data_IF_690739941023
#
_entry.id   IF_690739941023
#
_cell.length_a   1.000
_cell.length_b   1.000
_cell.length_c   1.000
_cell.angle_alpha   90.00
_cell.angle_beta   90.00
_cell.angle_gamma   90.00
#
_symmetry.space_group_name_H-M   'P 1'
#
loop_
_entity.id
_entity.type
_entity.pdbx_description
1 polymer ?
#
# COMPACT_ATOMS: atom_id res chain seq x y z
N UNK A 1 19.10 -54.45 -6.75
CA UNK A 1 18.57 -52.80 -7.56
C UNK A 1 18.94 -52.19 -6.86
N UNK A 2 20.03 -51.37 -7.10
CA UNK A 2 20.44 -49.82 -6.18
C UNK A 2 20.34 -48.97 -6.68
N UNK A 3 19.19 -48.70 -6.84
CA UNK A 3 18.60 -47.25 -7.14
C UNK A 3 19.75 -45.74 -6.97
N UNK A 4 19.94 -45.90 -8.22
CA UNK A 4 20.98 -44.84 -8.74
C UNK A 4 20.23 -43.16 -8.17
N UNK A 5 20.61 -42.70 -7.17
CA UNK A 5 19.88 -41.54 -6.19
C UNK A 5 20.16 -40.35 -7.21
N UNK A 6 21.26 -39.91 -7.38
CA UNK A 6 21.35 -39.13 -8.66
C UNK A 6 20.19 -39.04 -10.06
N UNK A 7 20.06 -40.15 -10.32
CA UNK A 7 19.00 -39.88 -11.40
C UNK A 7 17.90 -39.81 -10.81
N UNK A 8 17.26 -40.25 -9.72
CA UNK A 8 16.17 -39.64 -9.18
C UNK A 8 15.61 -38.09 -8.49
N UNK A 9 16.89 -37.92 -8.42
CA UNK A 9 17.59 -36.38 -7.80
C UNK A 9 17.41 -35.88 -8.91
N UNK A 10 17.37 -36.35 -10.15
CA UNK A 10 17.32 -35.05 -11.94
C UNK A 10 16.34 -35.21 -12.58
N UNK A 11 15.48 -36.34 -12.16
CA UNK A 11 14.23 -36.56 -12.43
C UNK A 11 12.87 -35.72 -12.03
N UNK A 12 13.03 -35.63 -10.32
CA UNK A 12 12.58 -34.91 -8.99
C UNK A 12 13.09 -33.04 -9.50
N UNK A 13 14.34 -32.87 -9.66
CA UNK A 13 15.08 -31.34 -9.92
C UNK A 13 15.68 -31.35 -11.43
N UNK A 14 14.69 -31.46 -12.42
CA UNK A 14 15.22 -31.16 -13.39
C UNK A 14 16.40 -29.92 -13.75
N UNK A 15 17.28 -30.14 -13.86
CA UNK A 15 18.15 -28.67 -14.15
C UNK A 15 17.82 -27.64 -14.45
N UNK A 16 16.76 -27.29 -15.53
CA UNK A 16 16.27 -26.51 -15.86
C UNK A 16 15.36 -25.28 -14.82
N UNK A 17 15.59 -25.63 -13.39
CA UNK A 17 14.85 -24.72 -12.54
C UNK A 17 16.03 -23.67 -12.52
N UNK A 18 16.91 -23.56 -13.74
CA UNK A 18 17.70 -22.15 -13.02
C UNK A 18 16.36 -21.38 -13.69
N UNK A 19 15.60 -20.75 -12.67
CA UNK A 19 15.05 -19.47 -12.77
C UNK A 19 15.88 -18.53 -11.97
N UNK A 20 16.50 -18.34 -13.22
CA UNK A 20 16.79 -16.58 -13.77
C UNK A 20 15.85 -15.83 -13.31
N UNK A 21 15.62 -15.61 -11.97
CA UNK A 21 14.91 -14.50 -11.50
C UNK A 21 15.45 -13.23 -11.69
N UNK A 22 15.41 -12.35 -13.17
CA UNK A 22 16.51 -11.41 -13.05
C UNK A 22 15.42 -10.36 -11.90
N UNK A 23 16.23 -9.54 -11.31
CA UNK A 23 15.27 -8.71 -10.66
C UNK A 23 14.18 -7.74 -11.24
N UNK A 24 14.65 -7.72 -12.57
CA UNK A 24 13.64 -6.78 -13.30
C UNK A 24 12.34 -7.95 -13.38
N UNK A 25 12.12 -8.91 -13.16
CA UNK A 25 10.90 -9.82 -13.39
C UNK A 25 10.36 -9.97 -11.97
N UNK A 26 10.16 -9.12 -10.82
CA UNK A 26 9.75 -9.29 -9.52
C UNK A 26 8.91 -7.90 -9.94
N UNK A 27 7.59 -8.17 -9.73
CA UNK A 27 6.71 -6.74 -9.96
C UNK A 27 6.90 -5.87 -8.65
N UNK A 28 7.87 -4.91 -9.02
CA UNK A 28 8.18 -4.40 -7.57
C UNK A 28 7.09 -3.32 -7.41
N UNK A 29 6.67 -2.74 -8.45
CA UNK A 29 4.93 -2.09 -8.56
C UNK A 29 4.33 -2.31 -7.27
N UNK A 30 4.20 -3.85 -7.88
CA UNK A 30 3.18 -4.75 -7.23
C UNK A 30 3.50 -4.65 -5.36
N UNK A 31 4.52 -4.94 -5.47
CA UNK A 31 4.98 -5.03 -3.73
C UNK A 31 4.82 -3.69 -3.16
N UNK A 32 5.50 -2.14 -3.77
CA UNK A 32 5.00 -1.05 -3.32
C UNK A 32 3.71 -0.49 -3.58
N UNK A 33 2.74 -1.31 -4.26
CA UNK A 33 1.32 -0.73 -4.07
C UNK A 33 0.30 -1.41 -2.94
N UNK A 34 1.03 -2.83 -2.89
CA UNK A 34 0.02 -3.29 -1.31
C UNK A 34 0.62 -3.25 -0.34
N UNK A 35 1.90 -2.41 0.08
CA UNK A 35 2.78 -2.21 1.38
C UNK A 35 1.94 -1.16 1.84
N UNK A 36 1.67 0.28 0.88
CA UNK A 36 1.12 1.55 2.03
C UNK A 36 -0.66 1.00 1.86
N UNK A 37 -1.21 -0.22 0.88
CA UNK A 37 -2.27 -0.05 0.91
C UNK A 37 -2.58 -0.71 2.18
N UNK A 38 -1.77 -1.83 2.52
CA UNK A 38 -2.46 -3.06 3.68
C UNK A 38 -2.03 -1.73 5.08
N UNK A 39 -0.55 -0.85 5.22
CA UNK A 39 -0.19 -0.01 5.82
C UNK A 39 -1.02 1.26 6.75
N UNK A 40 -2.16 1.72 6.18
CA UNK A 40 -3.34 2.67 6.52
C UNK A 40 -4.31 2.08 6.98
N UNK A 41 -5.33 0.65 6.20
CA UNK A 41 -5.90 0.39 7.69
C UNK A 41 -5.19 -0.56 8.51
N UNK A 42 -4.04 -0.81 8.91
CA UNK A 42 -3.64 -1.03 9.92
C UNK A 42 -3.39 -0.23 10.74
N UNK A 43 -2.62 1.13 10.45
CA UNK A 43 -2.44 2.25 10.92
C UNK A 43 -4.01 2.57 11.63
N UNK A 44 -4.97 2.90 10.96
CA UNK A 44 -6.03 3.43 11.53
C UNK A 44 -6.64 2.21 12.57
N UNK A 45 -6.94 0.98 12.24
CA UNK A 45 -7.00 0.28 13.43
C UNK A 45 -6.13 0.47 14.83
N UNK A 46 -5.29 0.69 14.36
CA UNK A 46 -4.48 1.20 15.74
C UNK A 46 -4.76 2.15 16.72
N UNK A 47 -5.10 3.54 15.48
CA UNK A 47 -6.18 4.49 16.28
C UNK A 47 -7.19 5.08 16.98
N UNK A 48 -7.80 3.63 16.01
CA UNK A 48 -8.65 3.17 17.17
C UNK A 48 -9.01 2.30 18.38
N UNK A 49 -7.90 1.42 18.41
CA UNK A 49 -7.56 1.18 19.72
C UNK A 49 -7.21 2.13 20.74
N UNK A 50 -6.08 3.37 20.09
CA UNK A 50 -5.43 4.20 20.92
C UNK A 50 -6.83 5.19 21.83
N UNK A 51 -7.92 5.46 20.75
CA UNK A 51 -9.04 5.97 21.14
C UNK A 51 -9.47 5.21 22.47
N UNK A 52 -9.93 3.32 22.51
CA UNK A 52 -10.75 2.77 23.16
C UNK A 52 -10.20 2.63 24.86
N UNK A 53 -8.06 2.45 24.45
CA UNK A 53 -7.77 1.90 25.64
C UNK A 53 -6.73 3.11 26.35
N UNK A 54 -6.64 4.53 25.81
CA UNK A 54 -5.79 5.13 26.70
C UNK A 54 -4.33 5.54 27.02
N UNK A 55 -3.87 4.31 25.97
CA UNK A 55 -2.64 4.01 25.79
C UNK A 55 -1.93 4.31 24.90
N UNK A 56 -0.55 5.04 25.23
CA UNK A 56 -0.03 5.68 24.61
C UNK A 56 1.10 5.00 23.69
N UNK A 57 1.12 3.33 23.86
CA UNK A 57 1.45 2.33 22.96
C UNK A 57 0.62 2.24 21.95
N UNK A 58 -0.74 2.53 21.67
CA UNK A 58 -1.25 2.08 20.26
C UNK A 58 -1.25 3.67 19.63
N UNK A 59 -1.06 4.65 20.03
CA UNK A 59 -0.54 6.05 19.32
C UNK A 59 0.48 5.95 18.90
N UNK A 60 2.06 5.68 19.07
CA UNK A 60 2.95 5.61 18.67
C UNK A 60 2.97 4.17 17.35
N UNK A 61 2.09 3.21 17.95
CA UNK A 61 1.80 2.69 16.93
C UNK A 61 1.30 2.95 15.08
N UNK A 62 0.16 3.99 15.74
CA UNK A 62 -0.61 4.37 14.38
C UNK A 62 0.31 5.36 13.83
N UNK A 63 1.13 6.08 14.68
CA UNK A 63 2.32 7.16 14.05
C UNK A 63 3.03 6.89 13.19
N UNK A 64 3.71 5.43 13.57
CA UNK A 64 4.88 5.10 13.09
C UNK A 64 4.47 4.40 11.65
N UNK A 65 3.06 3.73 11.97
CA UNK A 65 2.19 2.82 10.97
C UNK A 65 2.04 3.95 9.52
N UNK A 66 1.91 5.28 10.15
CA UNK A 66 0.89 6.20 8.82
C UNK A 66 2.69 6.85 8.18
N UNK A 67 3.65 7.51 9.10
CA UNK A 67 4.96 7.66 8.23
C UNK A 67 5.15 6.67 7.05
N UNK A 68 5.33 5.64 7.71
CA UNK A 68 5.87 4.25 6.32
C UNK A 68 5.06 4.43 5.12
N UNK A 69 3.58 3.95 5.68
CA UNK A 69 2.80 4.51 4.47
C UNK A 69 2.38 5.56 3.51
N UNK A 70 2.69 6.72 4.53
CA UNK A 70 2.86 7.95 3.78
C UNK A 70 4.14 8.08 2.80
N UNK A 71 5.18 7.31 3.57
CA UNK A 71 6.47 7.31 2.50
C UNK A 71 6.51 6.87 1.73
N UNK A 72 6.12 5.70 1.65
CA UNK A 72 5.65 4.32 0.52
C UNK A 72 4.39 4.98 -0.49
N UNK A 73 3.50 5.40 -0.04
CA UNK A 73 2.50 5.74 -0.80
C UNK A 73 3.31 6.81 -2.62
N UNK A 74 4.09 7.74 -2.40
CA UNK A 74 4.33 8.39 -3.30
C UNK A 74 5.43 7.66 -4.56
N UNK A 75 6.58 6.40 -3.76
CA UNK A 75 7.00 5.36 -4.27
C UNK A 75 6.31 4.73 -5.12
N UNK A 76 5.14 4.04 -4.33
CA UNK A 76 4.05 3.62 -4.96
C UNK A 76 3.45 3.99 -6.55
N UNK A 77 3.39 5.29 -6.34
CA UNK A 77 2.63 5.94 -7.21
C UNK A 77 3.91 6.53 -8.84
N UNK A 78 4.72 6.66 -7.94
CA UNK A 78 5.80 6.95 -9.41
C UNK A 78 5.99 5.93 -9.79
N UNK A 79 6.26 4.44 -9.27
CA UNK A 79 6.03 3.30 -9.65
C UNK A 79 5.02 2.97 -10.77
N UNK A 80 4.03 3.35 -10.48
CA UNK A 80 2.59 3.15 -11.37
C UNK A 80 2.43 3.90 -12.16
N UNK A 81 3.01 5.52 -12.40
CA UNK A 81 3.21 6.03 -13.37
C UNK A 81 4.49 5.68 -14.73
N UNK A 82 5.45 5.04 -14.42
CA UNK A 82 6.22 4.47 -14.55
C UNK A 82 6.13 2.80 -15.61
N UNK A 83 5.19 2.35 -14.74
CA UNK A 83 4.67 0.61 -15.71
C UNK A 83 3.73 1.36 -16.43
N UNK A 84 3.02 2.59 -16.34
CA UNK A 84 1.84 2.92 -17.18
C UNK A 84 2.34 3.18 -18.63
N UNK A 85 3.52 4.10 -18.61
CA UNK A 85 4.54 4.77 -19.61
C UNK A 85 5.03 3.52 -20.43
N UNK A 86 5.75 2.13 -19.79
CA UNK A 86 6.34 0.75 -20.39
C UNK A 86 5.89 -0.01 -20.56
N UNK A 87 4.48 -0.02 -19.68
CA UNK A 87 3.75 -1.51 -19.81
C UNK A 87 2.36 -1.35 -21.43
N UNK A 88 1.43 -0.10 -20.49
CA UNK A 88 0.24 0.34 -21.33
C UNK A 88 1.02 1.57 -22.33
N UNK A 89 2.41 1.78 -22.93
CA UNK A 89 2.41 2.70 -23.62
C UNK A 89 1.64 4.13 -23.85
N UNK A 90 1.50 4.98 -21.97
CA UNK A 90 0.78 5.81 -21.95
C UNK A 90 -0.60 5.81 -22.11
N UNK A 91 -0.99 5.05 -22.63
CA UNK A 91 -2.61 4.65 -23.21
C UNK A 91 -3.63 5.19 -21.82
N UNK A 92 -4.15 6.62 -21.91
CA UNK A 92 -5.37 7.36 -21.09
C UNK A 92 -6.44 6.68 -21.15
N UNK A 93 -7.01 5.78 -20.15
CA UNK A 93 -8.09 5.45 -19.66
C UNK A 93 -8.79 5.44 -18.70
N UNK A 94 -9.80 6.08 -18.60
CA UNK A 94 -10.60 6.68 -17.03
C UNK A 94 -9.96 5.99 -16.14
N UNK A 95 -9.70 4.46 -16.07
CA UNK A 95 -8.98 3.82 -15.04
C UNK A 95 -7.17 4.29 -14.50
N UNK A 96 -6.56 4.48 -15.40
CA UNK A 96 -5.75 4.94 -15.28
C UNK A 96 -5.18 6.71 -14.84
N UNK A 97 -6.59 7.70 -15.36
CA UNK A 97 -6.99 9.13 -15.33
C UNK A 97 -7.15 8.71 -13.42
N UNK A 98 -8.17 7.86 -13.09
CA UNK A 98 -8.72 7.70 -11.84
C UNK A 98 -7.72 7.45 -10.86
N UNK A 99 -6.85 6.20 -11.09
CA UNK A 99 -5.70 6.37 -10.45
C UNK A 99 -4.60 6.81 -10.34
N UNK A 100 -4.47 7.69 -11.07
CA UNK A 100 -3.16 9.13 -10.78
C UNK A 100 -3.89 10.15 -10.02
N UNK A 101 -5.62 10.35 -10.28
CA UNK A 101 -6.01 11.29 -9.25
C UNK A 101 -6.24 11.16 -7.91
N UNK A 102 -6.80 9.56 -7.42
CA UNK A 102 -6.46 9.51 -6.04
C UNK A 102 -5.26 9.30 -5.74
N UNK A 103 -4.87 8.12 -6.51
CA UNK A 103 -3.07 8.23 -5.55
C UNK A 103 -2.31 9.49 -5.16
N UNK A 104 -2.78 10.82 -6.05
CA UNK A 104 -2.30 12.13 -5.33
C UNK A 104 -3.04 12.56 -4.00
N UNK A 105 -4.56 11.96 -4.12
CA UNK A 105 -5.31 12.63 -3.24
C UNK A 105 -5.18 11.36 -1.79
N UNK A 106 -4.22 10.71 -1.74
CA UNK A 106 -4.08 9.93 -0.58
C UNK A 106 -2.64 9.99 -0.16
N UNK A 107 -2.05 10.82 -0.93
CA UNK A 107 -0.45 10.88 -1.11
C UNK A 107 -0.79 12.76 0.14
N UNK A 108 -1.67 13.39 -0.69
CA UNK A 108 -1.90 14.59 0.24
C UNK A 108 -2.73 14.25 1.79
N UNK A 109 -3.47 13.53 1.82
CA UNK A 109 -4.38 13.18 2.88
C UNK A 109 -3.53 12.44 3.61
N UNK A 110 -2.56 11.21 3.68
CA UNK A 110 -1.97 10.78 4.05
C UNK A 110 -1.11 11.36 4.86
N UNK A 111 -0.19 12.38 3.88
CA UNK A 111 1.10 13.22 4.67
C UNK A 111 0.48 14.36 5.13
N UNK A 112 -0.53 15.18 5.13
CA UNK A 112 -1.69 15.65 6.29
C UNK A 112 -1.88 15.22 7.87
N UNK A 113 -2.28 14.31 7.58
CA UNK A 113 -2.65 13.07 8.95
C UNK A 113 -1.13 12.81 9.29
N UNK A 114 -0.10 12.89 8.86
CA UNK A 114 1.39 12.33 9.50
C UNK A 114 2.00 13.67 9.58
N UNK A 115 1.94 14.64 8.75
CA UNK A 115 2.56 15.90 9.49
C UNK A 115 1.76 16.57 10.59
N UNK A 116 0.49 16.73 10.52
CA UNK A 116 -0.53 16.83 11.77
C UNK A 116 -0.30 15.91 13.02
N UNK A 117 -0.17 14.88 13.11
CA UNK A 117 0.08 14.03 14.14
C UNK A 117 1.46 14.67 15.05
N UNK A 118 2.99 14.18 13.43
CA UNK A 118 3.92 15.17 14.11
C UNK A 118 4.29 16.19 14.91
N UNK A 119 3.42 17.31 14.47
CA UNK A 119 3.84 18.39 15.29
C UNK A 119 2.54 18.58 16.51
N UNK A 120 1.84 18.08 16.64
CA UNK A 120 0.60 17.77 17.62
C UNK A 120 0.06 16.01 17.82
N UNK A 121 1.53 15.86 18.48
CA UNK A 121 0.72 14.72 18.49
C UNK A 121 -0.26 14.10 20.00
N UNK A 122 -0.48 15.20 20.34
CA UNK A 122 -1.92 15.45 21.92
C UNK A 122 -3.06 15.94 21.06
N UNK A 123 -3.58 15.74 19.19
CA UNK A 123 -4.48 16.04 18.74
C UNK A 123 -5.79 14.96 19.47
N UNK A 124 -5.53 13.30 19.75
CA UNK A 124 -5.97 12.78 20.36
C UNK A 124 -6.61 12.81 21.81
N UNK A 125 -6.36 13.49 22.53
CA UNK A 125 -6.37 13.79 24.30
C UNK A 125 -7.32 14.80 23.82
N UNK A 126 -7.36 15.65 23.25
CA UNK A 126 -8.40 16.86 23.27
C UNK A 126 -9.40 16.67 22.24
N UNK A 127 -10.78 16.90 23.69
CA UNK A 127 -12.18 16.90 23.34
C UNK A 127 -12.34 18.08 22.39
N UNK A 128 -11.80 18.78 21.20
CA UNK A 128 -12.69 19.54 20.33
C UNK A 128 -12.47 18.70 18.76
N UNK A 129 -13.22 19.96 18.37
CA UNK A 129 -13.75 20.20 16.93
C UNK A 129 -12.70 19.12 16.01
N UNK A 130 -11.29 19.59 16.08
CA UNK A 130 -9.81 19.51 15.62
C UNK A 130 -9.60 17.45 15.51
N UNK A 131 -9.86 17.16 16.47
CA UNK A 131 -10.07 15.52 17.09
C UNK A 131 -10.91 15.12 16.13
N UNK A 132 -12.36 15.23 15.69
CA UNK A 132 -13.27 15.02 15.10
C UNK A 132 -12.27 15.04 13.58
N UNK A 133 -12.04 16.24 13.12
CA UNK A 133 -11.25 16.47 11.58
C UNK A 133 -10.41 15.62 11.74
N UNK A 134 -9.79 15.42 12.50
CA UNK A 134 -8.67 14.49 11.90
C UNK A 134 -8.86 12.93 12.05
N UNK A 135 -9.62 12.69 13.13
CA UNK A 135 -10.02 11.20 12.87
C UNK A 135 -11.11 11.04 11.66
N UNK A 136 -11.85 11.88 11.08
CA UNK A 136 -12.41 12.01 9.64
C UNK A 136 -11.29 11.33 8.52
N UNK A 137 -10.48 12.37 8.52
CA UNK A 137 -9.52 12.48 8.14
C UNK A 137 -8.87 11.20 7.80
N UNK A 138 -8.23 11.04 8.94
CA UNK A 138 -7.64 9.46 9.00
C UNK A 138 -9.04 8.15 8.01
N UNK A 139 -10.14 8.27 8.62
CA UNK A 139 -11.22 7.34 8.07
C UNK A 139 -11.30 7.32 6.09
N UNK A 140 -11.17 8.80 6.32
CA UNK A 140 -11.42 8.95 4.71
C UNK A 140 -10.34 8.12 3.87
N UNK A 141 -8.83 7.77 4.41
CA UNK A 141 -7.81 7.13 3.84
C UNK A 141 -8.88 5.66 3.52
N UNK A 142 -9.55 4.96 4.18
CA UNK A 142 -9.83 3.69 4.06
C UNK A 142 -10.66 3.49 2.85
N UNK A 143 -11.60 4.48 2.35
CA UNK A 143 -12.22 4.49 0.46
C UNK A 143 -11.18 4.97 -0.23
N UNK A 144 -10.30 5.85 0.34
CA UNK A 144 -9.24 6.03 -1.36
C UNK A 144 -8.42 4.90 -1.60
N UNK A 145 -8.06 3.91 -0.67
CA UNK A 145 -7.55 2.95 -0.24
C UNK A 145 -8.25 1.95 -1.11
N UNK A 146 -9.40 1.62 -0.77
CA UNK A 146 -9.94 0.78 -1.44
C UNK A 146 -10.48 0.60 -2.96
N UNK A 147 -10.58 1.92 -3.08
CA UNK A 147 -10.83 2.39 -4.61
C UNK A 147 -9.91 2.62 -5.29
N UNK A 148 -9.07 2.46 -4.91
CA UNK A 148 -7.04 2.26 -5.44
C UNK A 148 -7.24 0.93 -6.03
N UNK A 149 -7.46 0.41 -5.06
CA UNK A 149 -7.48 -1.38 -4.73
C UNK A 149 -8.34 -1.98 -5.91
N UNK A 150 -9.57 -1.00 -6.30
CA UNK A 150 -10.17 -1.75 -7.17
C UNK A 150 -10.07 -1.53 -8.37
N UNK A 151 -9.45 -0.63 -8.57
CA UNK A 151 -8.93 -0.10 -10.26
C UNK A 151 -7.74 -0.72 -10.33
N UNK A 152 -6.84 -0.87 -9.56
CA UNK A 152 -5.79 -2.11 -10.03
C UNK A 152 -6.13 -3.68 -9.92
N UNK A 153 -7.36 -3.97 -9.19
CA UNK A 153 -7.91 -5.00 -9.94
C UNK A 153 -8.84 -5.15 -11.14
N UNK A 154 -9.47 -4.29 -11.63
CA UNK A 154 -9.53 -4.19 -12.97
C UNK A 154 -9.12 -3.78 -13.65
N UNK A 155 -7.28 -3.57 -13.57
CA UNK A 155 -6.44 -3.71 -14.70
C UNK A 155 -5.95 -4.85 -15.02
N UNK A 156 -5.84 -5.80 -14.02
CA UNK A 156 -5.33 -7.22 -13.24
C UNK A 156 -6.03 -7.90 -14.05
N UNK A 157 -7.56 -8.08 -13.40
CA UNK A 157 -8.64 -9.16 -14.23
C UNK A 157 -9.65 -8.86 -15.36
N UNK A 158 -9.46 -7.42 -15.46
CA UNK A 158 -10.06 -6.92 -16.89
C UNK A 158 -11.97 -7.24 -16.76
N UNK A 159 -12.20 -7.20 -15.23
CA UNK A 159 -13.43 -6.75 -14.58
C UNK A 159 -14.17 -5.54 -15.42
N UNK A 160 -15.67 -6.02 -16.03
CA UNK A 160 -16.62 -4.86 -17.05
C UNK A 160 -16.46 -3.65 -16.25
N UNK A 161 -16.70 -2.84 -17.22
CA UNK A 161 -17.29 -1.08 -17.08
C UNK A 161 -18.49 -0.79 -16.09
#
# INVERSE_FOLDING_TARGET
MRTNWAEILKKIFPEKTKIKIGLFNIPFHAMFVHFPAALYPVAIFFLFLALLSDKDSFHNSYFYLMIIATFFTPISHFTGIHEWKKKYRGVRTHIFISKIRYGRILILVGGLCTTWDWFYPGILDNTGVLNVVFIILNISILPLVGYLGHLGGKLVYGLPH
#
